data_IF_115905007272
#
_entry.id   IF_115905007272
#
_cell.length_a   1.000
_cell.length_b   1.000
_cell.length_c   1.000
_cell.angle_alpha   90.00
_cell.angle_beta   90.00
_cell.angle_gamma   90.00
#
_symmetry.space_group_name_H-M   'P 1'
#
loop_
_entity.id
_entity.type
_entity.pdbx_description
1 polymer ?
#
# COMPACT_ATOMS: atom_id res chain seq x y z
N UNK A 1 -10.69 22.30 -0.97
CA UNK A 1 -10.34 21.11 -2.37
C UNK A 1 -10.43 21.75 -3.41
N UNK A 2 -9.48 21.74 -4.55
CA UNK A 2 -10.09 22.21 -5.83
C UNK A 2 -10.21 20.90 -6.88
N UNK A 3 -11.44 21.00 -7.42
CA UNK A 3 -11.96 19.55 -7.78
C UNK A 3 -11.03 19.42 -9.06
N UNK A 4 -11.13 20.28 -9.62
CA UNK A 4 -10.02 20.37 -11.12
C UNK A 4 -8.68 19.70 -11.30
N UNK A 5 -8.08 19.89 -9.92
CA UNK A 5 -6.75 19.62 -9.44
C UNK A 5 -6.99 17.78 -8.81
N UNK A 6 -7.45 17.87 -8.31
CA UNK A 6 -8.27 16.57 -7.92
C UNK A 6 -8.10 15.49 -8.97
N UNK A 7 -9.19 16.09 -10.03
CA UNK A 7 -9.79 14.69 -11.17
C UNK A 7 -8.61 14.49 -11.71
N UNK A 8 -7.75 16.01 -12.48
CA UNK A 8 -6.88 15.93 -12.92
C UNK A 8 -5.53 15.00 -12.62
N UNK A 9 -5.26 15.33 -10.83
CA UNK A 9 -3.97 14.17 -9.99
C UNK A 9 -4.89 12.69 -10.15
N UNK A 10 -5.91 12.59 -10.02
CA UNK A 10 -6.67 11.03 -9.85
C UNK A 10 -6.49 10.56 -11.19
N UNK A 11 -6.64 11.32 -12.83
CA UNK A 11 -6.06 10.47 -13.97
C UNK A 11 -5.22 10.85 -14.20
N UNK A 12 -3.92 11.27 -13.62
CA UNK A 12 -2.38 11.20 -14.43
C UNK A 12 -1.86 10.43 -12.96
N UNK A 13 -2.57 9.60 -12.16
CA UNK A 13 -1.89 8.48 -11.62
C UNK A 13 -3.05 7.03 -11.43
N UNK A 14 -3.81 7.11 -12.23
CA UNK A 14 -4.96 6.40 -12.23
C UNK A 14 -4.33 4.84 -12.85
N UNK A 15 -3.37 4.98 -14.25
CA UNK A 15 -2.92 3.77 -14.74
C UNK A 15 -1.68 3.03 -13.30
N UNK A 16 -0.93 3.94 -12.47
CA UNK A 16 -0.11 3.58 -11.87
C UNK A 16 -0.92 3.15 -10.04
N UNK A 17 -1.70 3.77 -10.38
CA UNK A 17 -2.81 3.47 -8.94
C UNK A 17 -3.58 2.03 -9.20
N UNK A 18 -3.53 1.93 -10.12
CA UNK A 18 -4.64 0.44 -10.95
C UNK A 18 -2.89 -0.67 -10.83
N UNK A 19 -2.01 -0.80 -11.32
CA UNK A 19 -1.13 -1.63 -11.38
C UNK A 19 -0.67 -1.87 -9.84
N UNK A 20 -0.43 -0.76 -8.92
CA UNK A 20 -0.26 -1.00 -7.51
C UNK A 20 -1.29 -1.84 -6.69
N UNK A 21 -2.52 -1.37 -6.98
CA UNK A 21 -3.87 -1.71 -6.54
C UNK A 21 -3.64 -3.37 -6.82
N UNK A 22 -3.76 -4.18 -8.01
CA UNK A 22 -3.58 -5.60 -8.73
C UNK A 22 -2.31 -5.94 -7.80
N UNK A 23 -1.38 -5.96 -8.39
CA UNK A 23 0.13 -6.04 -7.21
C UNK A 23 -0.20 -6.13 -5.65
N UNK A 24 -0.74 -5.53 -4.97
CA UNK A 24 -1.38 -5.31 -3.87
C UNK A 24 -2.55 -6.22 -3.49
N UNK A 25 -3.26 -6.58 -4.06
CA UNK A 25 -4.58 -7.21 -4.08
C UNK A 25 -3.90 -8.91 -4.32
N UNK A 26 -2.90 -9.08 -5.13
CA UNK A 26 -2.30 -10.62 -5.49
C UNK A 26 -1.57 -10.86 -4.10
N UNK A 27 -0.27 -9.71 -3.97
CA UNK A 27 0.03 -10.09 -2.21
C UNK A 27 -0.82 -10.26 -1.63
N UNK A 28 -2.06 -9.86 -1.13
CA UNK A 28 -3.04 -9.91 0.20
C UNK A 28 -3.29 -11.14 -0.40
N UNK A 29 -4.08 -12.01 -1.21
CA UNK A 29 -4.30 -12.89 -1.29
C UNK A 29 -3.10 -13.82 -1.53
N UNK A 30 -1.77 -14.12 -1.34
CA UNK A 30 -0.74 -14.92 -1.28
C UNK A 30 -0.83 -15.37 -0.15
N UNK A 31 -0.72 -15.23 0.70
CA UNK A 31 -0.94 -15.36 2.42
C UNK A 31 -2.03 -16.56 2.48
N UNK A 32 -3.51 -16.32 2.68
CA UNK A 32 -4.01 -17.10 2.68
C UNK A 32 -4.46 -18.26 1.67
N UNK A 33 -3.66 -18.28 0.61
CA UNK A 33 -3.76 -19.11 -0.69
C UNK A 33 -3.03 -19.98 -0.25
N UNK A 34 -1.72 -19.57 0.63
CA UNK A 34 -0.26 -20.54 0.92
C UNK A 34 -1.17 -20.84 2.02
N UNK A 35 -1.65 -20.53 3.01
CA UNK A 35 -2.21 -21.49 4.20
C UNK A 35 -3.26 -22.27 3.77
N UNK A 36 -4.07 -22.18 2.73
CA UNK A 36 -5.43 -23.01 2.11
C UNK A 36 -4.90 -24.10 1.47
N UNK A 37 -4.04 -24.22 1.02
CA UNK A 37 -3.23 -25.53 0.26
C UNK A 37 -2.03 -26.57 1.32
N UNK A 38 -1.21 -25.61 2.29
CA UNK A 38 -0.24 -25.94 3.01
C UNK A 38 -0.96 -25.99 4.64
N UNK A 39 -1.51 -25.37 5.09
CA UNK A 39 -2.18 -25.60 6.45
C UNK A 39 -2.25 -26.53 6.90
N UNK A 40 -2.53 -28.17 6.58
CA UNK A 40 -2.17 -29.52 7.32
C UNK A 40 -1.10 -29.75 7.77
N UNK A 41 0.32 -29.25 6.36
CA UNK A 41 1.37 -29.70 7.08
C UNK A 41 2.00 -28.74 7.79
N UNK A 42 1.35 -27.05 7.90
CA UNK A 42 2.23 -26.42 9.02
C UNK A 42 1.62 -26.75 10.26
N UNK A 43 0.73 -27.46 10.29
CA UNK A 43 0.47 -27.92 12.10
C UNK A 43 0.59 -29.25 12.11
N UNK A 44 0.83 -30.15 11.33
CA UNK A 44 1.63 -30.97 11.98
C UNK A 44 3.21 -30.81 12.18
N UNK A 45 4.12 -30.24 11.59
CA UNK A 45 5.14 -29.85 11.53
C UNK A 45 5.13 -28.45 12.87
N UNK A 46 4.33 -28.07 13.17
CA UNK A 46 3.92 -26.97 14.71
C UNK A 46 4.62 -28.53 15.76
N UNK A 47 3.35 -29.12 15.45
CA UNK A 47 3.06 -30.83 16.62
C UNK A 47 4.78 -31.28 16.48
N UNK A 48 5.31 -31.32 15.72
CA UNK A 48 6.53 -32.23 15.58
C UNK A 48 7.62 -31.55 16.58
N UNK A 49 6.85 -30.63 17.06
CA UNK A 49 8.31 -29.62 17.83
C UNK A 49 9.48 -29.11 17.18
N UNK A 50 9.17 -29.30 15.92
CA UNK A 50 10.79 -28.88 15.36
C UNK A 50 10.92 -27.20 15.53
N UNK A 51 10.02 -26.73 15.17
CA UNK A 51 10.21 -24.96 15.58
C UNK A 51 10.11 -24.88 16.63
N UNK A 52 10.25 -23.84 17.16
CA UNK A 52 10.88 -23.25 18.52
C UNK A 52 9.48 -22.27 18.23
N UNK A 53 8.86 -22.12 19.79
CA UNK A 53 7.35 -21.53 19.68
C UNK A 53 7.96 -19.86 19.36
N UNK A 54 8.41 -19.32 19.88
CA UNK A 54 9.08 -17.93 19.84
C UNK A 54 9.35 -17.31 18.24
N UNK A 55 9.49 -18.77 17.61
CA UNK A 55 9.57 -18.33 15.77
C UNK A 55 8.59 -18.35 15.36
N UNK A 56 7.59 -19.28 16.10
CA UNK A 56 6.05 -19.31 15.65
C UNK A 56 5.03 -18.04 16.07
N UNK A 57 6.08 -17.85 16.79
CA UNK A 57 4.74 -16.13 17.50
C UNK A 57 5.40 -15.08 16.60
N UNK A 58 6.66 -15.15 15.87
CA UNK A 58 7.25 -13.99 15.13
C UNK A 58 6.05 -13.35 14.01
N UNK A 59 6.14 -12.14 13.99
CA UNK A 59 5.25 -10.98 13.66
C UNK A 59 3.62 -11.00 14.07
N UNK A 60 3.56 -10.94 15.13
CA UNK A 60 2.03 -10.79 15.91
C UNK A 60 1.06 -11.72 16.27
N UNK A 61 1.62 -13.04 16.07
CA UNK A 61 0.53 -13.99 16.24
C UNK A 61 1.27 -15.09 15.87
N UNK A 62 0.53 -16.59 15.50
CA UNK A 62 0.85 -18.26 15.53
C UNK A 62 1.38 -17.93 13.87
N UNK A 63 2.19 -17.64 13.39
CA UNK A 63 2.45 -17.46 12.19
C UNK A 63 1.87 -18.69 11.21
N UNK A 64 1.67 -19.65 11.73
CA UNK A 64 0.36 -20.83 10.91
C UNK A 64 -0.82 -21.34 11.08
N UNK A 65 -1.29 -20.34 11.96
CA UNK A 65 -2.89 -20.08 11.77
C UNK A 65 -2.91 -18.55 10.83
N UNK A 66 -4.22 -18.70 10.45
CA UNK A 66 -4.72 -17.95 9.63
C UNK A 66 -4.48 -16.66 9.67
N UNK A 67 -4.55 -16.64 10.93
CA UNK A 67 -4.83 -14.55 11.18
C UNK A 67 -3.60 -14.23 11.42
N UNK A 68 -2.21 -15.31 11.46
CA UNK A 68 -0.77 -14.72 12.08
C UNK A 68 -0.35 -14.81 10.43
N UNK A 69 -0.80 -15.83 9.06
CA UNK A 69 -0.36 -15.41 7.94
C UNK A 69 -0.69 -14.23 7.47
N UNK A 70 -2.28 -13.51 7.63
CA UNK A 70 -2.37 -12.10 7.33
C UNK A 70 -1.39 -11.33 7.74
N UNK A 71 -1.24 -11.17 9.83
CA UNK A 71 0.01 -10.52 9.71
C UNK A 71 1.10 -10.13 9.25
N UNK A 72 1.79 -11.44 8.76
CA UNK A 72 3.18 -11.50 8.17
C UNK A 72 3.00 -10.75 6.93
N UNK A 73 1.68 -10.91 6.04
CA UNK A 73 1.63 -10.65 4.91
C UNK A 73 1.71 -8.86 4.95
N UNK A 74 1.01 -8.50 5.71
CA UNK A 74 1.15 -6.50 6.34
C UNK A 74 2.61 -6.09 6.53
N UNK A 75 3.08 -7.08 6.81
CA UNK A 75 4.51 -6.49 8.02
C UNK A 75 5.55 -6.63 6.80
N UNK A 76 5.30 -7.59 5.88
CA UNK A 76 6.17 -7.98 4.66
C UNK A 76 7.09 -6.97 3.97
N UNK A 77 8.45 -6.65 3.82
CA UNK A 77 8.79 -5.78 2.85
C UNK A 77 8.55 -5.31 1.80
N UNK A 78 7.48 -6.37 0.78
CA UNK A 78 6.31 -5.90 -0.21
C UNK A 78 5.50 -5.23 -0.23
N UNK A 79 4.53 -5.76 0.96
CA UNK A 79 3.51 -4.44 1.13
C UNK A 79 4.17 -3.44 1.96
N UNK A 80 5.22 -2.95 2.50
CA UNK A 80 5.52 -1.80 3.05
C UNK A 80 5.74 -1.09 1.49
N UNK A 81 6.45 -1.98 0.78
CA UNK A 81 7.12 -0.93 -0.57
C UNK A 81 6.10 -0.86 -1.35
N UNK A 82 5.31 -1.35 -1.82
CA UNK A 82 4.11 -1.48 -2.63
C UNK A 82 2.80 -0.39 -2.03
N UNK A 83 3.43 0.01 -0.37
CA UNK A 83 2.45 1.03 0.28
C UNK A 83 2.88 2.32 0.04
N UNK A 84 4.39 2.34 0.41
CA UNK A 84 5.36 3.30 0.39
C UNK A 84 5.27 4.34 -1.05
N UNK A 85 5.19 3.33 -2.32
CA UNK A 85 4.47 4.10 -3.81
C UNK A 85 3.81 5.34 -3.44
N UNK A 86 2.88 5.10 -2.30
CA UNK A 86 1.85 6.60 -2.53
C UNK A 86 1.93 7.30 -1.14
N UNK A 87 2.60 6.82 -0.62
CA UNK A 87 2.60 7.34 1.09
C UNK A 87 3.88 8.30 1.16
N UNK A 88 5.19 7.88 0.08
CA UNK A 88 6.05 8.63 -0.14
C UNK A 88 6.46 9.32 -1.76
N UNK A 89 6.51 7.73 -2.48
CA UNK A 89 6.65 8.48 -3.89
C UNK A 89 5.73 9.44 -4.60
N UNK A 90 4.38 9.35 -4.35
CA UNK A 90 3.58 10.64 -4.83
C UNK A 90 3.43 11.42 -4.00
N UNK A 91 3.37 11.96 -2.41
CA UNK A 91 3.96 12.78 -2.00
C UNK A 91 4.96 13.45 -2.40
N UNK A 92 6.26 12.58 -2.50
CA UNK A 92 7.27 14.00 -2.92
C UNK A 92 7.16 14.47 -4.44
N UNK A 93 6.77 13.25 -5.35
CA UNK A 93 6.82 13.65 -6.78
C UNK A 93 5.82 15.26 -6.69
N UNK A 94 4.41 14.74 -6.04
CA UNK A 94 3.97 16.02 -5.91
C UNK A 94 3.89 17.60 -6.19
N UNK A 95 5.22 17.79 -5.24
CA UNK A 95 5.76 18.71 -5.45
C UNK A 95 7.24 18.99 -5.93
N UNK A 96 8.58 18.06 -5.60
CA UNK A 96 9.81 17.75 -5.69
C UNK A 96 9.60 17.22 -6.83
N UNK A 97 8.76 16.63 -7.21
CA UNK A 97 8.02 16.05 -9.08
C UNK A 97 8.17 17.41 -10.06
N UNK A 98 7.61 18.42 -9.33
CA UNK A 98 6.69 19.17 -10.26
C UNK A 98 7.98 20.53 -10.59
N UNK A 99 8.85 20.89 -9.16
CA UNK A 99 10.05 21.35 -9.02
C UNK A 99 10.89 20.82 -10.25
N UNK A 100 11.19 19.61 -10.22
CA UNK A 100 11.96 19.27 -11.14
C UNK A 100 11.61 19.32 -12.72
N UNK A 101 10.35 19.40 -13.30
CA UNK A 101 10.13 19.35 -14.37
C UNK A 101 10.02 20.91 -14.59
N UNK A 102 9.89 21.72 -13.80
CA UNK A 102 10.19 23.32 -14.05
C UNK A 102 8.15 23.63 -14.21
N UNK A 103 7.33 22.85 -13.75
CA UNK A 103 5.91 22.82 -13.55
C UNK A 103 5.34 23.60 -12.52
N UNK A 104 6.38 23.40 -11.67
CA UNK A 104 6.00 23.77 -10.24
C UNK A 104 5.21 25.67 -10.47
N UNK A 105 6.00 26.17 -11.47
CA UNK A 105 5.95 28.05 -11.26
C UNK A 105 4.75 28.22 -12.18
N UNK A 106 4.14 27.03 -13.15
CA UNK A 106 3.18 27.33 -14.19
C UNK A 106 1.67 27.04 -13.00
N UNK A 107 1.92 26.12 -11.94
CA UNK A 107 0.52 25.78 -11.50
C UNK A 107 0.57 27.03 -10.11
N UNK A 108 2.09 27.20 -9.67
CA UNK A 108 1.64 28.76 -8.71
C UNK A 108 1.26 29.82 -9.05
N UNK A 109 1.52 30.17 -11.02
CA UNK A 109 0.79 31.32 -11.46
C UNK A 109 -0.67 31.36 -11.40
N UNK A 110 -1.10 30.37 -11.24
CA UNK A 110 -2.61 29.93 -11.40
C UNK A 110 -3.15 30.95 -9.86
N UNK A 111 -4.34 31.19 -10.34
CA UNK A 111 -4.95 32.06 -9.32
C UNK A 111 -5.64 31.21 -8.14
N UNK A 112 -4.90 30.38 -7.34
CA UNK A 112 -5.27 29.29 -6.88
C UNK A 112 -4.34 29.34 -5.54
N UNK A 113 -5.05 29.60 -3.97
CA UNK A 113 -4.31 29.55 -3.41
C UNK A 113 -3.37 28.11 -2.54
N UNK A 114 -2.43 28.72 -2.32
CA UNK A 114 -1.36 27.47 -1.97
C UNK A 114 -1.80 26.30 -1.19
N UNK A 115 -2.52 26.74 0.15
CA UNK A 115 -3.21 26.00 0.79
C UNK A 115 -3.95 24.67 0.65
N UNK A 116 -5.22 25.24 -0.56
CA UNK A 116 -6.13 24.47 -1.10
C UNK A 116 -5.43 23.47 -2.27
N UNK A 117 -3.59 24.09 -2.54
CA UNK A 117 -3.18 22.96 -3.66
C UNK A 117 -2.55 22.00 -2.67
N UNK A 118 -2.17 22.12 -1.37
CA UNK A 118 -1.68 21.65 -0.53
C UNK A 118 -2.52 20.26 -0.29
N UNK A 119 -3.53 20.84 0.81
CA UNK A 119 -4.68 19.80 0.86
C UNK A 119 -5.46 19.23 -0.20
N UNK A 120 -5.29 19.69 -1.51
CA UNK A 120 -6.04 18.76 -2.37
C UNK A 120 -5.24 17.19 -2.82
N UNK A 121 -3.44 18.08 -2.96
CA UNK A 121 -2.47 16.70 -2.57
C UNK A 121 -2.54 15.87 -1.91
N UNK A 122 -2.56 16.44 -0.33
CA UNK A 122 -2.82 15.71 0.66
C UNK A 122 -3.89 14.50 0.41
N UNK A 123 -5.31 15.25 0.15
CA UNK A 123 -6.56 14.32 0.57
C UNK A 123 -6.45 13.39 -1.02
N UNK A 124 -5.55 13.53 -1.89
CA UNK A 124 -5.16 12.58 -3.44
C UNK A 124 -4.31 11.27 -2.66
N UNK A 125 -3.49 12.12 -1.37
CA UNK A 125 -2.33 10.94 -1.13
C UNK A 125 -2.61 10.17 0.05
N UNK A 126 -3.88 10.45 0.94
CA UNK A 126 -4.64 9.86 1.92
C UNK A 126 -5.54 8.79 1.12
N UNK A 127 -6.19 8.79 0.06
CA UNK A 127 -7.30 8.27 -1.15
C UNK A 127 -6.54 7.01 -2.00
N UNK A 128 -5.40 7.30 -2.50
CA UNK A 128 -4.28 5.91 -3.23
C UNK A 128 -3.72 5.20 -1.99
N UNK A 129 -3.40 5.88 -0.77
CA UNK A 129 -3.27 4.83 0.10
C UNK A 129 -4.00 4.27 0.45
N UNK A 130 -5.32 4.50 0.41
CA UNK A 130 -6.67 4.09 1.37
C UNK A 130 -6.72 2.98 0.24
N UNK A 131 -7.05 2.87 -1.05
CA UNK A 131 -7.02 2.16 -2.04
C UNK A 131 -6.62 1.16 -2.25
N UNK A 132 -5.02 1.35 -2.28
CA UNK A 132 -4.10 0.15 -2.13
C UNK A 132 -4.17 -0.49 -0.73
N UNK A 133 -4.07 -0.07 0.69
CA UNK A 133 -4.55 -0.89 1.56
C UNK A 133 -6.47 -1.86 1.38
N UNK A 134 -7.05 -1.12 0.96
CA UNK A 134 -7.95 -1.64 0.37
C UNK A 134 -7.83 -2.72 -0.62
N UNK A 135 -7.05 -2.55 -1.35
CA UNK A 135 -7.07 -3.55 -2.32
C UNK A 135 -6.13 -5.10 -1.61
N UNK A 136 -5.07 -4.65 -0.72
CA UNK A 136 -5.01 -5.74 0.15
C UNK A 136 -5.71 -6.48 1.16
N UNK A 137 -6.90 -5.89 1.36
CA UNK A 137 -7.47 -6.64 1.86
C UNK A 137 -8.66 -7.09 1.36
N UNK A 138 -8.93 -6.97 0.57
CA UNK A 138 -9.76 -7.77 -0.64
C UNK A 138 -9.65 -8.77 -1.19
N UNK A 139 -7.70 -8.90 -1.82
CA UNK A 139 -7.47 -9.78 -1.77
C UNK A 139 -7.02 -10.91 -0.65
#
# INVERSE_FOLDING_TARGET
MNLTLFLHTLRSNALRLLVIAIAMAAWGSLMPLIYAHFGSQFRDMMNSGLIPKQLAQFGGGDLFSLPGAIAIGFIHPIAIILSSVFAVGFATAAIAGERQRGTLEVLLARPIPRRVIYFTLLVCAFIFVAVVIGAFLVG
#
